data_IF_144781637548
#
_entry.id   IF_144781637548
#
_cell.length_a   1.000
_cell.length_b   1.000
_cell.length_c   1.000
_cell.angle_alpha   90.00
_cell.angle_beta   90.00
_cell.angle_gamma   90.00
#
_symmetry.space_group_name_H-M   'P 1'
#
loop_
_entity.id
_entity.type
_entity.pdbx_description
1 polymer ?
#
# COMPACT_ATOMS: atom_id res chain seq x y z
N UNK A 1 0.58 -7.85 20.87
CA UNK A 1 1.07 -7.31 19.68
C UNK A 1 -0.11 -6.95 19.26
N UNK A 2 -0.20 -5.61 18.67
CA UNK A 2 -1.01 -4.24 18.18
C UNK A 2 -1.09 -5.23 16.38
N UNK A 3 -2.54 -5.36 16.19
CA UNK A 3 -3.00 -6.18 14.69
C UNK A 3 -2.56 -4.55 14.09
N UNK A 4 -2.99 -4.80 12.78
CA UNK A 4 -3.10 -3.38 11.88
C UNK A 4 -4.74 -3.25 11.93
N UNK A 5 -4.90 -1.90 12.15
CA UNK A 5 -5.27 -1.46 11.94
C UNK A 5 -6.67 -1.07 10.91
N UNK A 6 -7.79 -0.93 11.13
CA UNK A 6 -8.68 -0.80 9.99
C UNK A 6 -7.95 -0.39 8.41
N UNK A 7 -7.46 1.00 8.78
CA UNK A 7 -7.37 1.47 7.40
C UNK A 7 -6.28 0.92 6.96
N UNK A 8 -5.19 0.75 7.71
CA UNK A 8 -3.79 0.08 7.68
C UNK A 8 -3.97 -1.42 6.28
N UNK A 9 -5.19 -2.10 7.12
CA UNK A 9 -5.68 -3.25 6.20
C UNK A 9 -6.32 -2.99 4.63
N UNK A 10 -7.39 -1.99 5.09
CA UNK A 10 -8.10 -1.51 3.83
C UNK A 10 -6.79 -0.84 2.69
N UNK A 11 -5.99 -0.16 3.22
CA UNK A 11 -4.61 0.32 2.47
C UNK A 11 -4.28 -1.01 1.80
N UNK A 12 -3.78 -2.48 2.19
CA UNK A 12 -3.09 -3.27 1.64
C UNK A 12 -4.37 -4.09 1.39
N UNK A 13 -5.22 -4.00 1.33
CA UNK A 13 -6.34 -4.94 0.40
C UNK A 13 -7.04 -4.07 -0.54
N UNK A 14 -6.04 -2.61 -0.75
CA UNK A 14 -6.57 -1.93 -2.13
C UNK A 14 -5.73 -2.01 -2.83
N UNK A 15 -4.07 -2.51 -2.35
CA UNK A 15 -2.72 -2.99 -3.18
C UNK A 15 -3.18 -4.08 -4.15
N UNK A 16 -3.87 -5.08 -3.73
CA UNK A 16 -4.21 -6.34 -4.06
C UNK A 16 -4.97 -5.93 -5.34
N UNK A 17 -5.28 -5.08 -5.71
CA UNK A 17 -6.63 -5.45 -6.68
C UNK A 17 -5.67 -4.69 -8.19
N UNK A 18 -6.00 -5.03 -9.33
CA UNK A 18 -5.32 -4.99 -10.67
C UNK A 18 -6.09 -3.67 -10.56
N UNK A 19 -5.39 -2.27 -11.15
CA UNK A 19 -5.97 -0.97 -11.59
C UNK A 19 -5.01 -0.74 -13.23
N UNK A 20 -6.31 -0.55 -14.11
CA UNK A 20 -6.43 -0.21 -14.94
C UNK A 20 -5.31 0.96 -15.51
N UNK A 21 -4.85 2.08 -14.80
CA UNK A 21 -4.00 3.09 -14.48
C UNK A 21 -4.02 3.72 -12.92
N UNK A 22 -2.61 4.73 -12.95
CA UNK A 22 -2.65 5.33 -11.39
C UNK A 22 -4.43 6.49 -11.48
N UNK A 23 -4.66 7.10 -12.47
CA UNK A 23 -5.75 7.96 -12.45
C UNK A 23 -7.49 6.97 -11.97
N UNK A 24 -7.61 5.82 -12.02
CA UNK A 24 -8.82 4.82 -11.92
C UNK A 24 -7.87 4.18 -10.15
N UNK A 25 -6.72 4.07 -9.70
CA UNK A 25 -6.64 3.70 -8.56
C UNK A 25 -6.02 4.89 -7.43
N UNK A 26 -5.73 6.36 -7.77
CA UNK A 26 -6.27 7.01 -7.07
C UNK A 26 -7.79 7.70 -6.79
N UNK A 27 -8.80 7.75 -7.92
CA UNK A 27 -10.19 7.87 -7.60
C UNK A 27 -10.58 7.01 -6.11
N UNK A 28 -9.79 5.68 -6.56
CA UNK A 28 -10.64 4.69 -5.37
C UNK A 28 -9.92 4.49 -4.40
N UNK A 29 -8.91 4.91 -4.22
CA UNK A 29 -8.20 5.72 -2.76
C UNK A 29 -9.19 6.86 -2.48
N UNK A 30 -9.73 7.83 -2.96
CA UNK A 30 -10.14 8.78 -2.47
C UNK A 30 -11.98 8.51 -1.97
N UNK A 31 -12.61 7.68 -3.02
CA UNK A 31 -13.59 7.51 -2.71
C UNK A 31 -13.51 6.40 -1.75
N UNK A 32 -13.16 5.05 -1.58
CA UNK A 32 -12.99 4.42 -0.53
C UNK A 32 -12.12 4.37 0.80
N UNK A 33 -11.45 5.04 0.76
CA UNK A 33 -10.66 5.29 1.80
C UNK A 33 -10.39 7.00 2.43
N UNK A 34 -11.51 7.49 1.53
CA UNK A 34 -11.08 8.93 2.07
C UNK A 34 -9.74 9.69 2.05
N UNK A 35 -8.95 9.49 1.22
CA UNK A 35 -7.31 9.62 1.17
C UNK A 35 -7.01 10.30 -0.05
N UNK A 36 -6.68 11.35 0.50
CA UNK A 36 -5.43 12.00 -0.14
C UNK A 36 -4.11 11.21 -0.79
N UNK A 37 -3.84 10.82 -2.36
CA UNK A 37 -3.29 10.39 -3.09
C UNK A 37 -2.06 10.33 -2.31
N UNK A 38 -1.43 11.87 -1.88
CA UNK A 38 -0.30 11.81 -1.31
C UNK A 38 -0.16 11.15 0.05
N UNK A 39 -0.77 11.08 0.80
CA UNK A 39 -1.57 10.76 1.99
C UNK A 39 -1.34 9.30 2.64
N UNK A 40 -1.81 8.73 1.55
CA UNK A 40 -2.18 6.93 1.02
C UNK A 40 -0.74 6.40 1.01
N UNK A 41 0.34 7.06 -0.24
CA UNK A 41 1.32 6.44 -0.48
C UNK A 41 2.21 6.47 0.69
N UNK A 42 2.22 7.58 1.63
CA UNK A 42 2.74 8.06 2.70
C UNK A 42 2.75 6.86 3.41
N UNK A 43 1.45 6.67 4.42
CA UNK A 43 0.78 5.56 4.79
C UNK A 43 1.59 4.34 4.37
N UNK A 44 1.52 3.79 2.78
CA UNK A 44 1.90 2.51 2.49
C UNK A 44 3.35 2.62 2.38
N UNK A 45 4.39 3.49 2.16
CA UNK A 45 5.48 2.95 2.38
C UNK A 45 5.38 2.68 3.93
N UNK A 46 5.44 3.37 4.76
CA UNK A 46 5.32 3.02 6.28
C UNK A 46 4.78 1.60 6.50
N UNK A 47 4.25 1.54 5.91
CA UNK A 47 3.18 0.06 5.99
C UNK A 47 4.42 -1.02 5.30
N UNK A 48 4.96 -0.42 4.21
CA UNK A 48 6.21 -1.52 3.38
C UNK A 48 7.10 -1.59 4.47
N UNK A 49 7.55 -0.70 5.69
CA UNK A 49 8.70 -1.53 6.38
C UNK A 49 7.98 -1.65 7.87
N UNK A 50 6.73 -2.12 7.95
CA UNK A 50 6.11 -2.38 9.13
C UNK A 50 5.62 -4.22 9.08
N UNK A 51 6.58 -4.65 10.36
CA UNK A 51 6.79 -5.93 10.56
C UNK A 51 5.35 -6.81 11.11
N UNK A 52 4.40 -6.02 10.83
CA UNK A 52 2.78 -6.18 10.98
C UNK A 52 2.19 -6.17 9.91
N UNK A 53 2.86 -5.73 8.94
CA UNK A 53 2.17 -5.19 7.47
C UNK A 53 2.69 -6.60 6.91
N UNK A 54 3.78 -7.20 7.34
CA UNK A 54 4.35 -8.43 6.83
C UNK A 54 4.06 -9.46 6.84
N UNK A 55 3.29 -9.80 8.62
CA UNK A 55 2.90 -10.72 9.28
C UNK A 55 1.23 -10.58 8.56
N UNK A 56 0.86 -9.52 8.32
CA UNK A 56 -0.70 -9.86 7.62
C UNK A 56 -1.09 -10.59 6.29
N UNK A 57 -0.31 -9.47 5.32
CA UNK A 57 -0.56 -9.96 3.94
C UNK A 57 1.19 -9.50 3.24
N UNK A 58 2.11 -10.95 3.41
CA UNK A 58 3.46 -11.16 3.08
C UNK A 58 3.74 -10.89 1.71
N UNK A 59 2.61 -11.46 0.78
CA UNK A 59 2.61 -11.16 -0.76
C UNK A 59 2.21 -10.23 -1.02
N UNK A 60 1.65 -9.39 -0.53
CA UNK A 60 1.40 -8.16 -1.14
C UNK A 60 2.61 -7.54 -0.95
N UNK A 61 3.11 -7.26 0.39
CA UNK A 61 4.34 -6.48 1.07
C UNK A 61 5.29 -6.75 0.64
N UNK A 62 5.64 -8.22 -0.19
CA UNK A 62 6.64 -7.86 -0.09
C UNK A 62 7.02 -8.03 -1.78
N UNK A 63 5.96 -8.21 -2.37
CA UNK A 63 5.74 -7.69 -4.00
C UNK A 63 6.05 -6.22 -3.84
N UNK A 64 5.65 -5.28 -2.96
CA UNK A 64 5.56 -4.26 -3.28
C UNK A 64 6.96 -3.53 -2.56
N UNK A 65 7.40 -4.31 -1.40
CA UNK A 65 8.94 -3.89 -1.24
C UNK A 65 10.00 -4.22 -2.57
N UNK A 66 9.43 -4.88 -3.21
CA UNK A 66 10.81 -5.26 -4.55
C UNK A 66 10.38 -4.15 -5.58
N UNK A 67 9.26 -3.63 -5.63
CA UNK A 67 9.07 -2.60 -6.81
C UNK A 67 9.56 -1.45 -6.46
N UNK A 68 9.56 -1.03 -4.71
CA UNK A 68 10.11 0.16 -4.49
C UNK A 68 11.57 0.16 -4.37
N UNK A 69 12.24 -1.48 -4.36
CA UNK A 69 13.75 -1.44 -4.83
C UNK A 69 14.49 -1.61 -6.23
N UNK A 70 13.43 -1.99 -6.89
CA UNK A 70 13.92 -1.76 -8.43
C UNK A 70 13.78 -0.42 -9.03
N UNK A 71 13.19 0.49 -8.46
CA UNK A 71 12.86 1.96 -8.79
C UNK A 71 14.04 2.88 -7.54
N UNK A 72 14.41 2.37 -7.13
CA UNK A 72 15.62 2.92 -6.20
C UNK A 72 16.63 2.99 -7.24
N UNK A 73 16.88 1.29 -7.10
CA UNK A 73 18.20 1.16 -8.33
C UNK A 73 18.13 1.63 -9.70
N UNK A 74 16.80 2.07 -10.48
CA UNK A 74 16.90 3.28 -11.39
C UNK A 74 17.18 4.13 -11.31
N UNK A 75 17.34 4.88 -10.39
CA UNK A 75 17.49 6.02 -9.59
C UNK A 75 19.43 6.70 -9.73
#
# INVERSE_FOLDING_TARGET
MDELNAREQAILALERQGWPGPGAKERAIRERLGLAPVRYYQLLNALLDDERALAHDPVTVNRLRRIRETRRAER
#
